data_IF_927821979158
#
_entry.id   IF_927821979158
#
_cell.length_a   1.000
_cell.length_b   1.000
_cell.length_c   1.000
_cell.angle_alpha   90.00
_cell.angle_beta   90.00
_cell.angle_gamma   90.00
#
_symmetry.space_group_name_H-M   'P 1'
#
loop_
_entity.id
_entity.type
_entity.pdbx_description
1 polymer ?
#
# COMPACT_ATOMS: atom_id res chain seq x y z
N UNK A 1 40.94 6.03 -14.96
CA UNK A 1 39.83 5.66 -15.22
C UNK A 1 39.09 7.14 -15.05
N UNK A 2 37.77 7.42 -16.25
CA UNK A 2 36.88 8.40 -16.55
C UNK A 2 36.01 8.29 -15.01
N UNK A 3 35.37 8.72 -14.15
CA UNK A 3 33.96 9.03 -13.44
C UNK A 3 33.36 8.79 -14.53
N UNK A 4 32.30 7.47 -14.69
CA UNK A 4 31.35 7.63 -15.35
C UNK A 4 30.11 8.08 -14.12
N UNK A 5 29.21 9.14 -14.61
CA UNK A 5 27.94 9.69 -14.36
C UNK A 5 27.30 8.94 -13.86
N UNK A 6 26.76 8.72 -12.42
CA UNK A 6 25.90 8.29 -11.35
C UNK A 6 24.75 8.50 -11.52
N UNK A 7 23.56 8.56 -12.50
CA UNK A 7 22.47 8.86 -12.70
C UNK A 7 21.55 8.45 -11.47
N UNK A 8 21.63 7.60 -10.83
CA UNK A 8 20.84 7.36 -9.98
C UNK A 8 20.38 7.96 -8.89
N UNK A 9 21.10 8.82 -8.01
CA UNK A 9 21.17 9.56 -6.73
C UNK A 9 20.07 10.79 -7.61
N UNK A 10 20.22 11.76 -9.44
CA UNK A 10 19.52 12.11 -9.21
C UNK A 10 18.17 11.83 -9.73
N UNK A 11 17.91 10.76 -10.26
CA UNK A 11 16.74 9.90 -10.47
C UNK A 11 15.92 9.76 -9.35
N UNK A 12 16.30 9.37 -8.13
CA UNK A 12 15.64 8.92 -6.99
C UNK A 12 15.87 10.50 -6.19
N UNK A 13 16.15 11.42 -6.30
CA UNK A 13 15.89 12.84 -5.66
C UNK A 13 14.96 13.36 -6.44
N UNK A 14 14.81 13.07 -7.70
CA UNK A 14 13.88 14.24 -8.66
C UNK A 14 12.21 13.07 -8.14
N UNK A 15 11.99 11.94 -8.55
CA UNK A 15 11.14 10.82 -7.99
C UNK A 15 10.75 10.61 -7.15
N UNK A 16 11.56 10.38 -6.11
CA UNK A 16 11.31 10.88 -4.14
C UNK A 16 10.09 12.54 -4.63
N UNK A 17 10.93 13.54 -4.96
CA UNK A 17 10.19 14.79 -4.34
C UNK A 17 9.20 15.32 -4.84
N UNK A 18 8.89 13.86 -6.30
CA UNK A 18 7.18 13.77 -6.90
C UNK A 18 6.44 13.30 -6.43
N UNK A 19 7.00 11.75 -6.04
CA UNK A 19 5.77 10.46 -5.68
C UNK A 19 5.64 9.97 -4.37
N UNK A 20 6.71 10.61 -3.60
CA UNK A 20 6.00 10.23 -1.93
C UNK A 20 5.36 10.69 -1.43
N UNK A 21 4.32 11.49 -1.44
CA UNK A 21 2.97 11.71 -1.26
C UNK A 21 2.18 10.08 -1.82
N UNK A 22 2.37 9.85 -3.16
CA UNK A 22 1.92 8.93 -2.96
C UNK A 22 2.25 7.02 -2.59
N UNK A 23 3.64 7.29 -2.13
CA UNK A 23 3.51 5.79 -1.28
C UNK A 23 3.34 6.05 0.59
N UNK A 24 2.84 7.40 0.28
CA UNK A 24 2.81 7.78 1.84
C UNK A 24 1.27 7.28 2.14
N UNK A 25 0.19 7.84 0.75
CA UNK A 25 -0.90 7.46 0.69
C UNK A 25 -0.97 5.58 0.40
N UNK A 26 -0.17 5.19 -0.01
CA UNK A 26 -0.61 3.53 0.30
C UNK A 26 -0.65 2.70 1.50
N UNK A 27 0.78 3.18 1.72
CA UNK A 27 0.67 3.00 2.78
C UNK A 27 0.08 3.01 4.35
N UNK A 28 -0.64 4.68 4.06
CA UNK A 28 -1.76 4.52 5.30
C UNK A 28 -3.10 3.68 4.82
N UNK A 29 -3.78 3.68 3.27
CA UNK A 29 -4.81 3.26 2.84
C UNK A 29 -4.46 1.44 3.07
N UNK A 30 -3.21 0.94 3.05
CA UNK A 30 -2.81 -0.39 3.20
C UNK A 30 -3.18 -0.85 4.63
N UNK A 31 -2.46 0.27 5.92
CA UNK A 31 -2.45 -0.03 6.72
C UNK A 31 -4.31 0.03 7.55
N UNK A 32 -4.64 1.05 6.83
CA UNK A 32 -6.04 0.96 7.19
C UNK A 32 -6.90 -0.36 6.53
N UNK A 33 -6.84 -0.76 5.60
CA UNK A 33 -7.57 -1.85 5.03
C UNK A 33 -7.48 -3.30 5.82
N UNK A 34 -5.41 -2.90 5.97
CA UNK A 34 -5.49 -4.40 7.29
C UNK A 34 -6.13 -4.47 8.06
N UNK A 35 -6.00 -3.40 8.54
CA UNK A 35 -6.35 -3.33 10.62
C UNK A 35 -8.40 -3.59 10.28
N UNK A 36 -8.62 -3.20 9.18
CA UNK A 36 -10.36 -3.75 9.11
C UNK A 36 -10.45 -5.12 8.88
N UNK A 37 -9.69 -5.72 7.64
CA UNK A 37 -9.34 -6.87 7.28
C UNK A 37 -9.05 -7.98 8.62
N UNK A 38 -8.00 -8.06 9.34
CA UNK A 38 -7.93 -8.15 10.47
C UNK A 38 -9.00 -8.11 12.24
N UNK A 39 -9.74 -6.83 11.82
CA UNK A 39 -10.91 -7.13 12.47
C UNK A 39 -11.99 -7.74 12.24
N UNK A 40 -12.42 -8.18 10.89
CA UNK A 40 -13.69 -9.14 10.88
C UNK A 40 -13.08 -10.23 11.59
N UNK A 41 -14.79 -10.91 11.81
CA UNK A 41 -15.12 -11.87 13.03
C UNK A 41 -15.86 -12.90 12.58
N UNK A 42 -16.20 -14.17 13.49
CA UNK A 42 -16.71 -15.08 12.71
C UNK A 42 -18.20 -14.63 12.56
N UNK A 43 -18.80 -13.89 13.25
CA UNK A 43 -19.86 -13.20 13.65
C UNK A 43 -20.83 -11.87 12.53
N UNK A 44 -19.47 -11.51 12.35
CA UNK A 44 -19.41 -10.79 10.41
C UNK A 44 -19.74 -11.59 9.86
N UNK A 45 -19.01 -12.34 9.28
CA UNK A 45 -19.16 -13.78 8.33
C UNK A 45 -20.53 -14.18 8.66
N UNK A 46 -21.63 -14.27 9.67
CA UNK A 46 -22.82 -15.05 9.62
C UNK A 46 -23.61 -13.53 9.32
N UNK A 47 -22.93 -12.71 9.31
CA UNK A 47 -24.08 -11.34 9.19
C UNK A 47 -23.78 -10.93 7.27
N UNK A 48 -22.72 -11.27 7.09
CA UNK A 48 -22.72 -11.12 5.54
C UNK A 48 -23.34 -12.32 4.64
N UNK A 49 -24.33 -11.67 3.57
CA UNK A 49 -25.54 -12.37 3.10
C UNK A 49 -24.49 -12.68 1.65
N UNK A 50 -23.34 -11.86 1.38
CA UNK A 50 -22.31 -12.56 0.28
C UNK A 50 -21.50 -13.89 0.76
N UNK A 51 -21.09 -13.66 1.80
CA UNK A 51 -20.02 -14.52 2.57
C UNK A 51 -20.79 -15.98 3.36
N UNK A 52 -22.35 -15.69 3.43
CA UNK A 52 -23.16 -17.01 3.42
C UNK A 52 -23.26 -17.50 1.84
N UNK A 53 -23.53 -17.20 0.95
CA UNK A 53 -23.78 -17.37 -0.62
C UNK A 53 -22.39 -18.36 -1.16
N UNK A 54 -21.73 -17.84 -0.79
CA UNK A 54 -20.25 -17.60 -1.21
C UNK A 54 -19.07 -19.23 0.10
N UNK A 55 -19.80 -19.68 1.02
CA UNK A 55 -19.51 -20.66 1.81
C UNK A 55 -19.09 -21.96 1.03
#
# INVERSE_FOLDING_TARGET
>A
MPKLFDAWPVYFRREWKRNWPFLVGFAVTGTIITKLSLGLTEEDAKKSAFAQRHK
#
